data_IF_623643741860
#
_entry.id   IF_623643741860
#
_cell.length_a   1.000
_cell.length_b   1.000
_cell.length_c   1.000
_cell.angle_alpha   90.00
_cell.angle_beta   90.00
_cell.angle_gamma   90.00
#
_symmetry.space_group_name_H-M   'P 1'
#
loop_
_entity.id
_entity.type
_entity.pdbx_description
1 polymer ?
#
# COMPACT_ATOMS: atom_id res chain seq x y z
N UNK A 1 -25.76 -14.38 -7.80
CA UNK A 1 -24.27 -15.02 -8.06
C UNK A 1 -23.62 -13.86 -8.54
N UNK A 2 -22.68 -13.07 -7.64
CA UNK A 2 -21.58 -12.10 -7.92
C UNK A 2 -20.21 -12.81 -9.02
N UNK A 3 -20.22 -12.02 -9.53
CA UNK A 3 -18.92 -12.79 -10.81
C UNK A 3 -17.66 -12.44 -9.72
N UNK A 4 -16.24 -13.67 -10.72
CA UNK A 4 -15.31 -13.24 -10.19
C UNK A 4 -14.61 -12.21 -9.26
N UNK A 5 -15.23 -11.09 -10.53
CA UNK A 5 -14.29 -10.15 -10.68
C UNK A 5 -14.93 -9.00 -8.93
N UNK A 6 -16.37 -9.16 -9.36
CA UNK A 6 -16.84 -7.91 -8.13
C UNK A 6 -16.53 -9.03 -6.42
N UNK A 7 -16.24 -10.28 -6.61
CA UNK A 7 -15.77 -10.94 -5.20
C UNK A 7 -14.63 -10.64 -4.73
N UNK A 8 -13.59 -10.47 -5.89
CA UNK A 8 -12.45 -10.19 -5.74
C UNK A 8 -12.05 -8.19 -5.36
N UNK A 9 -13.26 -7.49 -5.77
CA UNK A 9 -13.27 -6.20 -5.52
C UNK A 9 -13.79 -6.10 -3.92
N UNK A 10 -14.90 -6.74 -3.91
CA UNK A 10 -15.19 -6.26 -2.29
C UNK A 10 -14.38 -7.42 -1.24
N UNK A 11 -13.23 -8.41 -1.55
CA UNK A 11 -12.31 -9.14 -0.75
C UNK A 11 -11.22 -8.06 -0.04
N UNK A 12 -10.53 -7.46 -1.25
CA UNK A 12 -9.94 -6.46 -0.90
C UNK A 12 -10.44 -5.27 -0.03
N UNK A 13 -11.56 -4.81 -0.30
CA UNK A 13 -12.35 -3.87 0.16
C UNK A 13 -12.14 -4.08 2.06
N UNK A 14 -12.69 -5.36 2.28
CA UNK A 14 -12.33 -6.13 3.63
C UNK A 14 -11.86 -6.09 4.20
N UNK A 15 -10.36 -6.33 3.52
CA UNK A 15 -8.96 -6.95 4.22
C UNK A 15 -8.17 -5.35 4.34
N UNK A 16 -8.87 -3.99 3.66
CA UNK A 16 -8.06 -2.72 3.77
C UNK A 16 -8.94 -2.23 5.38
N UNK A 17 -10.09 -2.45 5.30
CA UNK A 17 -11.17 -2.23 6.57
C UNK A 17 -10.05 -2.84 7.81
N UNK A 18 -9.41 -4.42 7.60
CA UNK A 18 -9.55 -5.11 8.86
C UNK A 18 -7.94 -3.99 8.74
N UNK A 19 -6.77 -3.70 7.77
CA UNK A 19 -5.37 -3.28 7.89
C UNK A 19 -5.69 -2.10 8.87
N UNK A 20 -7.06 -1.12 8.51
CA UNK A 20 -7.50 -0.01 9.53
C UNK A 20 -7.90 -0.04 10.57
N UNK A 21 -8.56 -1.20 10.88
CA UNK A 21 -8.86 -1.67 12.48
C UNK A 21 -7.56 -1.89 13.42
N UNK A 22 -6.61 -2.63 12.50
CA UNK A 22 -5.67 -3.23 13.49
C UNK A 22 -4.92 -2.13 13.80
N UNK A 23 -4.11 -0.66 13.50
CA UNK A 23 -3.50 -0.08 13.71
C UNK A 23 -3.82 0.72 14.67
N UNK A 24 -5.18 1.20 14.67
CA UNK A 24 -5.93 1.92 16.08
C UNK A 24 -5.82 1.26 17.35
N UNK A 25 -6.03 -0.15 16.71
CA UNK A 25 -6.19 -1.12 18.02
C UNK A 25 -5.16 -1.31 18.83
N UNK A 26 -4.11 -1.18 17.97
CA UNK A 26 -2.65 -1.59 18.80
C UNK A 26 -2.33 -0.14 19.55
N UNK A 27 -2.18 0.42 18.42
CA UNK A 27 -1.73 2.32 18.96
C UNK A 27 -2.65 2.48 20.54
N UNK A 28 -3.74 2.52 20.54
CA UNK A 28 -4.74 2.55 21.37
C UNK A 28 -4.63 1.85 22.37
N UNK A 29 -4.38 0.46 22.16
CA UNK A 29 -4.71 -0.50 23.69
C UNK A 29 -5.74 -0.89 23.42
N UNK A 30 -6.84 -1.17 22.54
CA UNK A 30 -8.14 -1.34 22.68
C UNK A 30 -8.54 -2.35 22.16
N UNK A 31 -9.26 -3.57 22.47
CA UNK A 31 -10.04 -4.90 21.93
C UNK A 31 -10.41 -4.18 20.40
N UNK A 32 -9.53 -5.31 19.39
CA UNK A 32 -10.40 -5.09 18.15
C UNK A 32 -11.71 -4.83 17.53
N UNK A 33 -12.72 -5.30 18.48
CA UNK A 33 -14.15 -5.79 18.68
C UNK A 33 -14.77 -4.31 19.33
N UNK A 34 -13.86 -3.54 19.63
CA UNK A 34 -14.29 -2.19 20.12
C UNK A 34 -13.51 -1.04 18.90
N UNK A 35 -12.66 -1.54 17.88
CA UNK A 35 -12.64 -0.40 17.17
C UNK A 35 -13.64 -0.25 15.64
N UNK A 36 -14.41 0.71 15.60
CA UNK A 36 -15.23 0.40 14.31
C UNK A 36 -14.82 1.79 13.13
N UNK A 37 -14.55 1.04 11.75
CA UNK A 37 -13.85 1.79 10.44
C UNK A 37 -15.26 1.86 10.17
N UNK A 38 -15.89 2.99 9.35
CA UNK A 38 -16.78 3.15 8.40
C UNK A 38 -15.62 3.51 7.02
N UNK A 39 -16.11 3.25 6.01
CA UNK A 39 -15.58 3.75 4.98
C UNK A 39 -16.54 4.84 4.48
N UNK A 40 -16.08 5.66 4.15
CA UNK A 40 -16.86 6.90 3.70
C UNK A 40 -17.00 6.94 1.70
N UNK A 41 -17.43 7.40 0.81
CA UNK A 41 -17.49 7.69 -0.41
C UNK A 41 -16.05 8.37 -0.42
N UNK A 42 -14.84 7.41 -1.05
CA UNK A 42 -13.36 7.88 -1.45
C UNK A 42 -13.66 8.90 -2.91
N UNK A 43 -13.08 9.87 -2.86
CA UNK A 43 -13.13 10.50 -4.50
C UNK A 43 -11.82 9.66 -5.05
N UNK A 44 -11.54 8.61 -5.25
CA UNK A 44 -9.90 8.15 -5.74
C UNK A 44 -9.26 7.55 -4.86
N UNK A 45 -8.56 6.35 -4.90
CA UNK A 45 -7.29 6.05 -4.07
C UNK A 45 -6.19 5.76 -4.77
N UNK A 46 -6.02 5.37 -6.09
CA UNK A 46 -4.73 5.15 -6.02
C UNK A 46 -3.58 4.53 -5.77
N UNK A 47 -3.94 3.45 -4.86
CA UNK A 47 -2.92 2.89 -4.11
C UNK A 47 -2.29 3.75 -3.15
N UNK A 48 -2.53 4.85 -3.30
CA UNK A 48 -2.17 5.91 -1.57
C UNK A 48 -3.19 5.55 -0.91
N UNK A 49 -4.48 5.49 -1.14
CA UNK A 49 -5.23 5.14 0.32
C UNK A 49 -5.69 3.92 0.83
N UNK A 50 -4.84 2.82 0.48
CA UNK A 50 -4.33 1.81 1.14
C UNK A 50 -4.38 0.74 2.13
N UNK A 51 -3.19 2.12 2.54
CA UNK A 51 -2.27 1.57 3.89
C UNK A 51 -3.11 2.97 4.69
N UNK A 52 -2.58 1.86 5.97
CA UNK A 52 -2.99 2.79 7.03
C UNK A 52 -1.26 3.70 7.67
N UNK A 53 -2.11 4.95 7.31
CA UNK A 53 -0.72 6.02 7.45
C UNK A 53 -0.84 6.89 8.88
N UNK A 54 0.68 7.22 9.56
CA UNK A 54 0.36 7.80 10.80
C UNK A 54 -0.33 8.68 11.07
N UNK A 55 -1.15 9.75 10.37
CA UNK A 55 -2.02 11.07 10.79
C UNK A 55 -3.49 9.89 11.09
N UNK A 56 -4.01 9.30 10.24
CA UNK A 56 -5.09 8.10 11.09
C UNK A 56 -4.76 7.74 12.32
N UNK A 57 -3.70 7.06 12.80
CA UNK A 57 -3.86 6.77 14.18
C UNK A 57 -3.81 7.88 14.74
N UNK A 58 -2.81 9.38 14.64
CA UNK A 58 -2.57 10.18 15.80
C UNK A 58 -4.00 11.28 15.57
N UNK A 59 -4.89 10.53 14.89
CA UNK A 59 -6.27 11.88 15.17
C UNK A 59 -7.30 10.72 15.96
N UNK A 60 -6.51 9.06 15.32
CA UNK A 60 -7.98 8.40 16.92
C UNK A 60 -6.92 8.86 18.36
N UNK A 61 -6.08 8.95 18.56
CA UNK A 61 -5.14 9.42 19.67
C UNK A 61 -5.43 10.82 20.31
N UNK A 62 -5.77 11.60 19.81
CA UNK A 62 -5.69 13.18 19.68
C UNK A 62 -7.65 13.21 20.29
N UNK A 63 -8.43 12.54 19.59
CA UNK A 63 -9.85 12.33 20.07
C UNK A 63 -10.03 11.37 21.07
N UNK A 64 -9.17 10.79 21.22
CA UNK A 64 -9.23 9.70 22.71
C UNK A 64 -8.78 11.10 23.95
N UNK A 65 -7.44 11.49 23.55
CA UNK A 65 -7.04 12.63 24.71
C UNK A 65 -7.78 13.63 25.06
N UNK A 66 -8.64 14.38 24.19
CA UNK A 66 -9.53 15.38 24.47
C UNK A 66 -10.94 14.88 24.37
N UNK A 67 -11.33 13.94 24.41
CA UNK A 67 -12.44 13.39 24.61
C UNK A 67 -13.54 13.99 23.94
N UNK A 68 -13.34 13.76 22.51
CA UNK A 68 -14.39 14.67 21.45
C UNK A 68 -13.93 14.22 20.06
N UNK A 69 -14.91 14.23 19.70
CA UNK A 69 -14.74 13.86 17.58
C UNK A 69 -13.46 14.85 17.08
N UNK A 70 -12.71 14.30 16.81
CA UNK A 70 -11.27 14.90 15.87
C UNK A 70 -11.71 14.73 14.56
N UNK A 71 -11.53 16.18 13.70
CA UNK A 71 -11.67 15.44 11.86
C UNK A 71 -9.88 15.85 11.47
N UNK A 72 -9.29 15.21 11.20
CA UNK A 72 -8.16 15.73 10.41
C UNK A 72 -7.91 15.51 8.83
N UNK A 73 -7.77 16.48 8.42
CA UNK A 73 -7.68 16.83 6.97
C UNK A 73 -6.57 17.17 6.51
N UNK A 74 -5.74 16.43 5.41
CA UNK A 74 -4.13 16.97 4.74
C UNK A 74 -4.70 18.33 3.93
N UNK A 75 -3.75 18.54 3.90
CA UNK A 75 -3.61 19.69 2.94
C UNK A 75 -3.11 19.10 1.77
N UNK A 76 -2.88 19.35 0.63
CA UNK A 76 -2.35 18.91 -0.84
C UNK A 76 -1.08 18.84 -0.99
N UNK A 77 -0.49 19.85 0.00
CA UNK A 77 0.96 19.35 0.25
C UNK A 77 1.22 18.86 1.09
N UNK A 78 0.87 18.27 2.38
CA UNK A 78 1.06 17.67 3.40
C UNK A 78 0.76 16.16 2.55
N UNK A 79 -0.31 15.37 1.82
CA UNK A 79 -0.78 14.37 1.24
C UNK A 79 1.11 13.56 0.42
N UNK A 80 1.58 14.93 0.27
CA UNK A 80 3.04 14.27 -0.98
C UNK A 80 4.16 13.92 0.04
N UNK A 81 4.05 14.39 1.07
CA UNK A 81 4.76 14.19 2.21
C UNK A 81 4.54 12.74 3.27
N UNK A 82 3.22 12.69 3.50
CA UNK A 82 2.40 11.74 4.57
C UNK A 82 2.11 10.97 4.28
N UNK A 83 1.77 10.79 2.77
CA UNK A 83 1.46 9.28 2.09
C UNK A 83 2.83 8.92 1.47
N UNK A 84 2.92 7.18 1.06
CA UNK A 84 3.60 6.64 0.02
C UNK A 84 3.36 7.29 -1.09
N UNK A 85 4.58 7.02 -2.06
CA UNK A 85 4.33 7.32 -3.27
C UNK A 85 5.17 6.07 -4.15
N UNK A 86 5.12 5.67 -5.42
CA UNK A 86 5.47 4.85 -6.19
C UNK A 86 6.87 5.08 -6.57
N UNK A 87 7.48 3.89 -6.41
CA UNK A 87 9.42 3.95 -5.83
C UNK A 87 9.61 4.08 -7.02
N UNK A 88 10.98 5.41 -7.31
CA UNK A 88 11.57 5.22 -8.73
C UNK A 88 12.13 4.25 -9.03
N UNK A 89 12.01 3.15 -9.98
CA UNK A 89 12.81 2.20 -10.16
C UNK A 89 13.59 2.03 -11.78
N UNK A 90 14.45 1.57 -12.01
CA UNK A 90 15.30 1.23 -12.82
C UNK A 90 15.07 -0.68 -13.51
N UNK A 91 15.23 -0.96 -14.58
CA UNK A 91 14.46 -1.64 -15.38
C UNK A 91 15.50 -2.35 -16.17
N UNK A 92 16.51 -2.88 -16.09
CA UNK A 92 17.25 -3.20 -17.21
C UNK A 92 16.50 -4.73 -18.05
N UNK A 93 16.38 -4.98 -18.99
CA UNK A 93 15.71 -5.94 -19.70
C UNK A 93 16.76 -6.70 -20.91
N UNK A 94 16.97 -8.02 -20.89
CA UNK A 94 17.64 -8.52 -22.21
C UNK A 94 16.79 -9.15 -22.86
N UNK A 95 16.46 -9.69 -23.76
CA UNK A 95 15.41 -10.31 -24.65
C UNK A 95 16.43 -11.04 -25.84
N UNK A 96 16.10 -12.16 -26.25
CA UNK A 96 16.58 -12.71 -27.49
C UNK A 96 15.97 -13.42 -28.25
N UNK A 97 15.99 -13.59 -29.64
CA UNK A 97 14.79 -13.93 -30.40
C UNK A 97 15.46 -14.44 -31.62
N UNK A 98 15.23 -15.36 -32.51
CA UNK A 98 15.88 -16.31 -33.78
C UNK A 98 15.09 -14.94 -34.91
N UNK A 99 15.89 -15.40 -35.91
CA UNK A 99 15.50 -14.70 -37.25
C UNK A 99 14.38 -14.64 -37.69
N UNK A 100 13.16 -15.53 -37.14
CA UNK A 100 12.04 -15.29 -37.73
C UNK A 100 11.45 -14.65 -36.51
N UNK A 101 11.88 -14.45 -35.45
CA UNK A 101 11.70 -13.60 -34.25
C UNK A 101 10.52 -14.30 -33.02
N UNK A 102 11.02 -15.32 -32.42
CA UNK A 102 10.41 -16.38 -31.83
C UNK A 102 11.78 -16.15 -30.35
N UNK A 103 10.89 -15.23 -29.72
CA UNK A 103 12.09 -15.24 -28.44
C UNK A 103 11.94 -16.03 -27.57
N UNK A 104 14.05 -16.60 -27.27
CA UNK A 104 14.55 -17.80 -26.92
C UNK A 104 15.22 -17.07 -25.80
N UNK A 105 15.19 -16.41 -24.97
CA UNK A 105 15.69 -16.03 -23.55
C UNK A 105 14.90 -14.26 -23.36
N UNK A 106 14.86 -14.72 -21.98
CA UNK A 106 14.38 -13.06 -21.34
C UNK A 106 15.51 -12.91 -19.86
N UNK A 107 15.95 -11.66 -19.90
CA UNK A 107 16.54 -11.49 -18.57
C UNK A 107 16.14 -10.33 -18.02
N UNK A 108 15.47 -9.87 -17.02
CA UNK A 108 15.07 -9.09 -16.32
C UNK A 108 16.08 -8.54 -15.08
N UNK A 109 16.85 -7.47 -14.55
CA UNK A 109 17.29 -6.82 -13.32
C UNK A 109 16.61 -5.83 -13.48
N UNK A 110 16.08 -5.70 -11.71
CA UNK A 110 15.44 -4.63 -11.62
C UNK A 110 15.81 -4.11 -10.22
N UNK A 111 15.78 -2.82 -10.46
CA UNK A 111 16.01 -2.01 -9.00
C UNK A 111 15.11 -0.82 -8.75
N UNK A 112 14.86 -0.97 -7.05
CA UNK A 112 14.16 0.17 -6.63
C UNK A 112 14.38 0.43 -5.28
N UNK A 113 13.89 1.51 -5.32
CA UNK A 113 14.16 2.71 -3.77
C UNK A 113 12.76 1.65 -2.64
N UNK A 114 13.44 1.24 -1.97
CA UNK A 114 12.28 1.55 -0.64
C UNK A 114 12.37 2.05 0.56
N UNK A 115 11.02 2.30 1.36
CA UNK A 115 11.03 3.31 2.26
C UNK A 115 12.26 2.91 3.43
N UNK A 116 12.47 4.41 3.81
CA UNK A 116 13.49 4.31 5.46
C UNK A 116 12.91 3.66 6.12
N UNK A 117 11.58 3.34 6.31
CA UNK A 117 11.04 2.53 7.49
C UNK A 117 10.57 1.19 7.30
N UNK A 118 10.95 0.70 6.02
CA UNK A 118 10.22 -0.44 5.38
C UNK A 118 10.66 -1.22 4.61
N UNK A 119 10.99 -2.45 4.68
CA UNK A 119 11.75 -3.07 3.21
C UNK A 119 10.44 -3.58 2.66
N UNK A 120 9.37 -2.98 1.37
CA UNK A 120 9.06 -2.95 0.58
C UNK A 120 9.62 -3.15 -0.39
N UNK A 121 9.66 -4.10 -1.35
CA UNK A 121 9.92 -4.49 -2.66
C UNK A 121 8.72 -4.57 -3.94
N UNK A 122 8.63 -3.37 -4.65
CA UNK A 122 8.04 -3.23 -5.57
C UNK A 122 7.97 -4.89 -6.58
N UNK A 123 6.79 -5.32 -7.02
CA UNK A 123 6.92 -6.92 -7.80
C UNK A 123 7.42 -6.01 -9.16
N UNK A 124 8.05 -6.59 -9.78
CA UNK A 124 8.43 -6.27 -11.49
C UNK A 124 8.32 -7.59 -12.03
N UNK A 125 7.34 -7.78 -12.32
CA UNK A 125 6.84 -9.09 -13.02
C UNK A 125 7.12 -10.52 -12.50
N UNK A 126 6.70 -11.50 -12.70
CA UNK A 126 6.69 -12.67 -11.71
C UNK A 126 8.05 -13.34 -12.07
N UNK A 127 8.76 -13.15 -12.47
CA UNK A 127 10.28 -13.41 -12.82
C UNK A 127 11.24 -12.40 -12.41
N UNK A 128 11.68 -12.93 -10.97
CA UNK A 128 12.85 -12.21 -10.39
C UNK A 128 14.16 -12.78 -10.30
N UNK A 129 14.82 -12.34 -11.03
CA UNK A 129 16.44 -13.25 -11.10
C UNK A 129 17.15 -13.35 -10.12
N UNK A 130 17.14 -12.16 -9.45
CA UNK A 130 17.97 -11.76 -7.95
C UNK A 130 17.74 -10.70 -7.21
N UNK A 131 17.67 -10.24 -5.38
CA UNK A 131 17.38 -9.56 -5.16
C UNK A 131 18.57 -9.51 -4.23
N UNK A 132 19.19 -8.03 -3.65
CA UNK A 132 20.37 -8.27 -2.73
C UNK A 132 19.90 -6.88 -1.80
N UNK A 133 20.44 -7.30 -0.20
CA UNK A 133 20.05 -6.73 0.52
C UNK A 133 21.41 -5.44 0.90
N UNK A 134 21.40 -4.45 1.18
CA UNK A 134 22.25 -3.61 1.46
C UNK A 134 22.98 -3.91 2.80
N UNK A 135 24.19 -3.82 3.13
CA UNK A 135 24.82 -4.11 4.38
C UNK A 135 25.14 -3.37 5.37
#
# INVERSE_FOLDING_TARGET
MLTPFALAGVQRVLDQVQVARKGPSEALRVPLGKVYVRQAFVGGGFGGKGYLWPHQVICAMAAREIGRPVKLVLTRAQTFTSNGYQPATEQRIVLSATRDGRLTALEHRSWSGTAMLEDYVEGFGSLKTRATFPS
#
